data_IF_148796282651
#
_entry.id   IF_148796282651
#
_cell.length_a   1.000
_cell.length_b   1.000
_cell.length_c   1.000
_cell.angle_alpha   90.00
_cell.angle_beta   90.00
_cell.angle_gamma   90.00
#
_symmetry.space_group_name_H-M   'P 1'
#
loop_
_entity.id
_entity.type
_entity.pdbx_description
1 polymer ?
#
# COMPACT_ATOMS: atom_id res chain seq x y z
N UNK A 1 21.73 0.86 16.90
CA UNK A 1 20.68 0.01 17.32
C UNK A 1 20.34 -0.47 15.84
N UNK A 2 19.99 -1.40 15.25
CA UNK A 2 19.51 -1.88 13.93
C UNK A 2 18.36 -1.42 14.38
N UNK A 3 17.32 -0.72 12.92
CA UNK A 3 15.89 -0.16 13.36
C UNK A 3 15.00 -1.81 12.89
N UNK A 4 14.48 -1.83 13.53
CA UNK A 4 13.34 -3.31 13.52
C UNK A 4 12.79 -2.77 12.14
N UNK A 5 12.49 -3.60 10.67
CA UNK A 5 11.62 -3.16 9.81
C UNK A 5 10.23 -3.48 10.27
N UNK A 6 9.71 -2.31 10.48
CA UNK A 6 8.06 -2.25 11.57
C UNK A 6 7.05 -2.77 10.12
N UNK A 7 6.87 -3.93 10.51
CA UNK A 7 5.56 -4.69 9.82
C UNK A 7 4.10 -4.17 10.74
N UNK A 8 3.14 -3.32 9.63
CA UNK A 8 2.36 -3.38 10.56
C UNK A 8 0.85 -3.30 9.25
N UNK A 9 -0.23 -4.55 9.96
CA UNK A 9 -1.04 -5.04 9.87
C UNK A 9 -2.10 -4.31 10.18
N UNK A 10 -3.02 -4.33 9.17
CA UNK A 10 -4.15 -3.30 9.19
C UNK A 10 -5.43 -4.22 9.73
N UNK A 11 -6.23 -3.81 10.29
CA UNK A 11 -7.06 -4.67 11.65
C UNK A 11 -8.63 -4.02 11.39
N UNK A 12 -8.58 -2.74 10.93
CA UNK A 12 -9.33 -1.86 10.75
C UNK A 12 -10.49 -1.61 11.89
N UNK A 13 -9.61 -2.47 12.97
CA UNK A 13 -10.67 -1.29 14.32
C UNK A 13 -11.63 -2.04 14.45
N UNK A 14 -12.65 -0.87 15.14
CA UNK A 14 -14.17 -0.76 15.17
C UNK A 14 -14.74 -0.70 14.12
N UNK A 15 -13.99 -0.18 13.14
CA UNK A 15 -14.64 -0.01 11.88
C UNK A 15 -14.72 1.74 11.78
N UNK A 16 -14.77 2.70 12.51
CA UNK A 16 -15.43 4.03 12.97
C UNK A 16 -14.23 4.97 11.85
N UNK A 17 -13.03 4.49 12.18
CA UNK A 17 -12.08 5.98 11.75
C UNK A 17 -11.29 5.20 10.63
N UNK A 18 -11.50 5.73 9.16
CA UNK A 18 -10.96 5.90 8.05
C UNK A 18 -9.23 5.91 8.33
N UNK A 19 -8.60 6.92 9.04
CA UNK A 19 -7.61 7.23 8.95
C UNK A 19 -6.33 6.22 9.72
N UNK A 20 -4.98 6.20 8.89
CA UNK A 20 -4.06 5.40 9.10
C UNK A 20 -3.72 6.09 10.41
N UNK A 21 -3.34 7.41 10.81
CA UNK A 21 -2.80 7.71 12.03
C UNK A 21 -3.79 6.87 13.36
N UNK A 22 -4.72 6.23 13.39
CA UNK A 22 -5.50 5.34 14.92
C UNK A 22 -4.78 4.56 14.64
N UNK A 23 -3.90 4.39 15.48
CA UNK A 23 -3.77 3.36 15.92
C UNK A 23 -4.23 2.36 16.65
N UNK A 24 -5.54 2.25 17.23
CA UNK A 24 -6.66 0.82 17.09
C UNK A 24 -7.46 0.40 15.75
N UNK A 25 -6.72 1.23 14.76
CA UNK A 25 -7.19 0.44 13.59
C UNK A 25 -5.69 -1.18 13.05
N UNK A 26 -4.78 -0.91 13.80
CA UNK A 26 -3.77 -1.83 13.37
C UNK A 26 -3.19 -2.75 14.27
N UNK A 27 -2.93 -3.72 14.03
CA UNK A 27 -2.28 -4.85 14.90
C UNK A 27 -1.64 -4.45 16.28
N UNK A 28 -1.86 -4.15 17.49
CA UNK A 28 -1.03 -4.02 18.49
C UNK A 28 -1.11 -2.81 18.53
N UNK A 29 -2.36 -1.91 18.08
CA UNK A 29 -2.74 -0.81 18.73
C UNK A 29 -1.72 0.43 18.54
N UNK A 30 -0.97 0.78 17.63
CA UNK A 30 -0.13 1.64 17.14
C UNK A 30 0.25 1.62 15.64
N UNK A 31 -0.10 2.91 15.09
CA UNK A 31 -0.03 3.28 13.74
C UNK A 31 1.38 3.03 13.81
N UNK A 32 1.62 3.06 12.02
CA UNK A 32 2.95 2.74 11.42
C UNK A 32 3.31 3.89 11.54
N UNK A 33 5.10 3.36 11.46
CA UNK A 33 5.65 5.05 11.22
C UNK A 33 6.60 5.01 9.87
N UNK A 34 6.35 6.33 9.59
CA UNK A 34 7.17 6.30 8.38
C UNK A 34 8.74 6.03 7.93
N UNK A 35 9.19 5.46 7.49
CA UNK A 35 10.70 4.66 7.13
C UNK A 35 10.72 4.08 6.27
N UNK A 36 12.11 3.63 5.45
CA UNK A 36 12.36 2.66 4.50
C UNK A 36 12.65 1.47 4.85
N UNK A 37 12.16 1.02 5.62
CA UNK A 37 11.72 -0.50 6.27
C UNK A 37 10.17 -0.80 6.51
N UNK A 38 9.64 -0.03 6.52
CA UNK A 38 8.00 -0.07 6.76
C UNK A 38 7.58 -0.71 5.66
N UNK A 39 6.70 -2.13 6.40
CA UNK A 39 5.72 -2.89 5.81
C UNK A 39 4.50 -2.68 6.13
N UNK A 40 3.48 -2.31 5.03
CA UNK A 40 2.16 -2.16 5.29
C UNK A 40 1.44 -3.56 4.79
N UNK A 41 0.87 -4.53 5.21
CA UNK A 41 0.01 -5.35 5.31
C UNK A 41 -1.84 -5.17 5.53
N UNK A 42 -2.52 -5.29 4.38
CA UNK A 42 -4.00 -5.43 4.32
C UNK A 42 -4.44 -6.28 4.26
N UNK A 43 -4.55 -7.14 5.28
CA UNK A 43 -5.11 -8.70 4.76
C UNK A 43 -6.43 -9.12 5.73
N UNK A 44 -7.58 -8.38 5.62
CA UNK A 44 -8.75 -8.68 6.51
C UNK A 44 -10.00 -8.29 5.44
N UNK A 45 -11.01 -7.97 5.71
CA UNK A 45 -12.14 -7.86 5.40
C UNK A 45 -12.90 -6.56 5.84
N UNK A 46 -12.50 -6.20 6.90
CA UNK A 46 -12.48 -5.34 7.80
C UNK A 46 -12.53 -3.52 7.70
N UNK A 47 -13.24 -2.58 7.66
CA UNK A 47 -12.98 -1.22 7.52
C UNK A 47 -11.83 -1.16 5.99
N UNK A 48 -12.20 -1.43 4.71
CA UNK A 48 -11.72 -1.29 3.72
C UNK A 48 -11.53 0.03 2.75
N UNK A 49 -12.39 0.50 3.54
CA UNK A 49 -12.69 2.49 3.14
C UNK A 49 -14.07 1.52 1.50
N UNK A 50 -14.42 2.90 1.57
CA UNK A 50 -15.33 2.72 -0.03
C UNK A 50 -14.96 3.99 -0.97
N UNK A 51 -15.37 3.68 -1.69
CA UNK A 51 -15.87 4.76 -3.21
C UNK A 51 -15.68 6.62 -2.67
N UNK A 52 -16.40 6.68 -1.51
CA UNK A 52 -16.58 7.80 -1.09
C UNK A 52 -16.37 8.25 0.20
N UNK A 53 -15.80 7.43 1.12
CA UNK A 53 -15.04 7.22 2.43
C UNK A 53 -13.95 6.51 2.36
N UNK A 54 -12.62 6.71 1.47
CA UNK A 54 -11.51 6.11 1.58
C UNK A 54 -10.80 6.25 2.67
N UNK A 55 -9.95 5.11 3.04
CA UNK A 55 -8.64 4.52 3.93
C UNK A 55 -7.43 5.90 3.57
N UNK A 56 -7.91 6.81 4.79
CA UNK A 56 -6.62 7.75 4.87
C UNK A 56 -5.32 7.82 5.19
N UNK A 57 -4.33 7.68 4.20
CA UNK A 57 -2.79 7.63 4.62
C UNK A 57 -2.37 9.36 5.25
N UNK A 58 -2.18 9.30 6.24
CA UNK A 58 -2.75 10.88 7.25
C UNK A 58 -1.51 10.81 7.98
N UNK A 59 -0.28 9.93 8.13
CA UNK A 59 0.56 9.88 8.86
C UNK A 59 2.05 10.79 8.21
N UNK A 60 2.00 11.10 7.33
CA UNK A 60 3.36 11.38 6.46
C UNK A 60 3.13 11.96 5.41
N UNK A 61 3.74 13.15 4.63
CA UNK A 61 3.74 13.49 3.86
C UNK A 61 5.12 13.84 2.94
N UNK A 62 6.02 13.00 2.35
CA UNK A 62 5.19 11.34 1.57
C UNK A 62 5.26 10.62 2.88
N UNK A 63 4.43 9.53 2.66
CA UNK A 63 4.99 8.11 3.65
C UNK A 63 5.55 7.35 3.20
N UNK A 64 7.16 6.76 3.40
CA UNK A 64 8.00 5.73 3.32
C UNK A 64 7.86 4.82 3.59
N UNK A 65 8.00 3.85 2.78
CA UNK A 65 7.49 2.49 2.87
C UNK A 65 8.47 1.28 2.09
N UNK A 66 8.29 0.40 2.29
CA UNK A 66 9.50 -0.76 1.27
C UNK A 66 8.16 -1.69 0.97
N UNK A 67 7.62 -2.26 1.64
CA UNK A 67 6.45 -2.90 0.93
C UNK A 67 4.94 -2.60 1.45
N UNK A 68 4.35 -2.32 0.47
CA UNK A 68 2.70 -2.69 0.61
C UNK A 68 2.00 -4.31 -0.34
N UNK A 69 0.89 -4.36 0.49
CA UNK A 69 0.70 -5.61 0.03
C UNK A 69 -0.98 -5.98 0.70
N UNK A 70 -1.50 -6.20 -0.47
CA UNK A 70 -3.06 -6.54 0.11
C UNK A 70 -2.85 -7.93 -0.33
N UNK A 71 -3.32 -9.08 1.09
CA UNK A 71 -3.15 -10.43 1.40
C UNK A 71 -4.40 -11.37 0.92
N UNK A 72 -4.29 -12.52 1.13
CA UNK A 72 -5.64 -13.24 0.33
C UNK A 72 -6.37 -13.34 1.30
N UNK A 73 -6.53 -13.01 2.58
CA UNK A 73 -7.36 -12.46 3.39
C UNK A 73 -8.22 -11.33 3.29
N UNK A 74 -7.60 -10.45 2.38
CA UNK A 74 -8.04 -9.29 1.73
C UNK A 74 -9.50 -9.19 0.83
N UNK A 75 -10.23 -10.15 1.42
CA UNK A 75 -11.57 -10.60 0.79
C UNK A 75 -12.65 -9.61 0.24
N UNK A 76 -12.34 -8.42 -0.46
CA UNK A 76 -12.95 -6.80 -0.32
C UNK A 76 -11.84 -6.00 -1.30
N UNK A 77 -13.08 -5.23 -1.73
CA UNK A 77 -12.47 -4.46 -2.68
C UNK A 77 -11.60 -3.28 -1.53
N UNK A 78 -10.45 -2.76 -1.52
CA UNK A 78 -9.85 -1.92 -0.70
C UNK A 78 -9.91 0.04 -1.43
N UNK A 79 -10.13 0.69 -0.76
CA UNK A 79 -10.04 2.03 -1.81
C UNK A 79 -9.48 2.58 -0.49
N UNK A 80 -7.91 3.18 -0.84
CA UNK A 80 -6.83 4.02 -0.40
C UNK A 80 -7.31 5.78 -0.94
N UNK A 81 -6.64 6.19 0.35
CA UNK A 81 -6.87 7.87 -0.28
C UNK A 81 -5.28 8.52 0.67
N UNK A 82 -5.30 9.90 0.40
CA UNK A 82 -4.55 10.58 1.27
C UNK A 82 -3.55 10.91 0.84
N UNK A 83 -2.40 11.13 1.68
CA UNK A 83 -1.15 11.64 1.35
C UNK A 83 -0.22 10.77 0.35
N UNK A 84 0.83 11.01 -0.27
CA UNK A 84 1.63 10.91 -1.40
C UNK A 84 2.16 9.19 -0.51
N UNK A 85 2.06 8.31 -1.36
CA UNK A 85 2.90 6.64 -0.64
C UNK A 85 4.71 6.73 -1.70
N UNK A 86 5.89 6.63 -1.17
CA UNK A 86 7.00 6.81 -1.48
C UNK A 86 7.76 5.25 -1.48
N UNK A 87 7.79 4.50 -2.65
CA UNK A 87 8.32 3.24 -2.29
C UNK A 87 9.47 3.78 -2.14
N UNK A 88 10.65 3.53 -1.40
CA UNK A 88 11.93 3.59 -1.08
C UNK A 88 12.87 2.07 -1.13
N UNK A 89 14.11 2.12 -1.53
CA UNK A 89 15.18 0.73 -1.13
C UNK A 89 15.33 0.83 0.31
N UNK A 90 15.37 -0.08 1.22
CA UNK A 90 16.00 -0.34 2.43
C UNK A 90 17.05 -0.82 1.83
N UNK A 91 18.17 -0.17 2.21
CA UNK A 91 19.51 -0.51 2.08
C UNK A 91 19.70 -1.05 0.56
N UNK A 92 19.88 -2.80 0.91
CA UNK A 92 19.97 -3.85 -1.10
C UNK A 92 18.48 -4.11 -1.39
N UNK A 93 17.81 -3.77 -0.40
CA UNK A 93 15.97 -4.51 -0.78
C UNK A 93 15.20 -3.26 -1.55
N UNK A 94 14.98 -3.63 -2.87
CA UNK A 94 13.94 -2.69 -3.42
C UNK A 94 12.85 -3.11 -3.22
N UNK A 95 11.58 -1.78 -3.09
CA UNK A 95 10.44 -1.94 -3.02
C UNK A 95 9.63 -2.89 -3.77
N UNK A 96 8.05 -2.89 -3.00
CA UNK A 96 7.29 -3.79 -3.68
C UNK A 96 5.65 -3.55 -3.65
N UNK A 97 5.23 -3.52 -4.22
CA UNK A 97 3.69 -3.25 -4.12
C UNK A 97 3.18 -4.50 -4.63
N UNK A 98 2.43 -5.40 -3.68
CA UNK A 98 2.06 -6.81 -4.49
C UNK A 98 0.35 -6.61 -3.57
N UNK A 99 -0.30 -7.47 -4.95
CA UNK A 99 -1.66 -7.86 -4.85
C UNK A 99 -1.64 -9.65 -4.63
N UNK A 100 -2.07 -9.93 -4.03
CA UNK A 100 -3.02 -11.31 -3.92
C UNK A 100 -4.18 -11.95 -3.14
N UNK A 101 -4.78 -10.33 -2.76
CA UNK A 101 -6.59 -10.26 -2.32
C UNK A 101 -7.25 -10.44 -3.38
N UNK A 102 -8.74 -10.82 -2.85
CA UNK A 102 -9.50 -11.18 -3.59
C UNK A 102 -10.50 -9.91 -3.77
N UNK A 103 -11.08 -9.49 -5.41
CA UNK A 103 -11.26 -8.25 -5.32
C UNK A 103 -10.38 -6.87 -6.03
N UNK A 104 -10.75 -6.01 -6.76
CA UNK A 104 -10.40 -5.10 -6.81
C UNK A 104 -9.75 -4.09 -5.92
N UNK A 105 -8.76 -3.40 -5.77
CA UNK A 105 -8.00 -2.61 -5.25
C UNK A 105 -8.03 -1.09 -5.89
N UNK A 106 -9.02 0.02 -5.59
CA UNK A 106 -8.61 1.21 -6.08
C UNK A 106 -7.41 2.20 -5.10
N UNK A 107 -6.43 2.54 -5.70
CA UNK A 107 -5.88 3.32 -5.29
C UNK A 107 -5.70 4.99 -5.44
N UNK A 108 -6.18 5.80 -4.89
CA UNK A 108 -6.22 7.16 -5.19
C UNK A 108 -4.46 8.04 -4.53
N UNK A 109 -4.28 7.46 -3.45
CA UNK A 109 -2.54 8.14 -3.49
C UNK A 109 -2.11 8.32 -4.68
N UNK A 110 -1.12 9.31 -4.39
CA UNK A 110 0.04 9.61 -5.86
C UNK A 110 1.08 8.82 -4.63
N UNK A 111 1.75 8.07 -6.01
CA UNK A 111 2.73 7.06 -6.12
C UNK A 111 4.11 7.79 -6.58
N UNK A 112 5.14 7.53 -5.51
CA UNK A 112 6.62 8.39 -5.71
C UNK A 112 7.39 7.45 -5.95
N UNK A 113 8.49 7.17 -6.68
CA UNK A 113 9.77 6.24 -7.15
C UNK A 113 10.63 6.74 -7.27
N UNK A 114 11.46 7.27 -6.07
CA UNK A 114 12.90 7.96 -6.68
C UNK A 114 14.16 7.18 -7.36
N UNK A 115 14.72 7.89 -7.88
CA UNK A 115 16.06 7.85 -8.44
C UNK A 115 16.73 6.68 -7.96
N UNK A 116 17.21 5.62 -8.95
CA UNK A 116 18.26 4.18 -8.08
C UNK A 116 17.04 2.80 -7.77
N UNK A 117 15.98 3.55 -7.14
CA UNK A 117 15.07 2.68 -7.10
C UNK A 117 13.85 1.64 -8.10
N UNK A 118 13.85 0.36 -7.82
CA UNK A 118 12.80 0.09 -8.64
C UNK A 118 12.00 -1.06 -7.87
N UNK A 119 10.41 0.12 -8.22
CA UNK A 119 9.44 -0.87 -7.26
C UNK A 119 8.84 -1.73 -8.21
N UNK A 120 8.67 -2.75 -7.38
CA UNK A 120 8.30 -4.46 -8.47
C UNK A 120 6.63 -4.31 -8.05
N UNK A 121 6.02 -4.11 -9.42
CA UNK A 121 4.74 -4.23 -9.17
C UNK A 121 4.29 -5.65 -9.65
N UNK A 122 3.52 -6.19 -8.47
CA UNK A 122 3.34 -7.71 -8.16
C UNK A 122 1.85 -8.30 -8.30
N UNK A 123 0.65 -8.38 -9.17
CA UNK A 123 -0.48 -8.45 -8.71
C UNK A 123 -0.48 -9.88 -9.67
N UNK A 124 -1.49 -10.65 -8.54
CA UNK A 124 -1.74 -12.44 -8.73
C UNK A 124 -3.29 -12.46 -9.09
N UNK A 125 -3.76 -11.77 -8.44
CA UNK A 125 -5.22 -11.93 -8.84
C UNK A 125 -6.14 -10.41 -8.79
N UNK A 126 -7.66 -10.30 -9.69
CA UNK A 126 -8.07 -9.04 -9.79
C UNK A 126 -7.04 -7.77 -10.23
N UNK A 127 -7.92 -7.07 -10.28
CA UNK A 127 -7.46 -5.45 -11.01
C UNK A 127 -6.69 -4.24 -9.63
N UNK A 128 -5.91 -3.97 -10.14
CA UNK A 128 -5.16 -3.03 -8.98
C UNK A 128 -5.64 -1.69 -9.86
N UNK A 129 -6.24 -0.58 -9.29
CA UNK A 129 -6.23 0.71 -9.94
C UNK A 129 -5.83 1.74 -9.24
N UNK A 130 -4.78 2.39 -10.23
CA UNK A 130 -3.95 3.44 -9.90
C UNK A 130 -4.55 4.80 -10.14
N UNK A 131 -4.91 5.51 -9.53
CA UNK A 131 -5.92 6.84 -9.94
C UNK A 131 -4.65 8.42 -9.26
N UNK A 132 -3.91 8.13 -8.51
CA UNK A 132 -2.95 9.11 -8.13
C UNK A 132 -1.95 8.95 -9.20
N UNK A 133 -1.34 10.38 -9.29
CA UNK A 133 0.18 10.67 -10.15
C UNK A 133 0.90 9.80 -10.05
N UNK A 134 2.17 8.96 -10.81
CA UNK A 134 2.99 8.16 -10.26
C UNK A 134 4.02 9.20 -10.81
N UNK A 135 5.27 9.36 -10.18
CA UNK A 135 6.43 10.12 -9.81
C UNK A 135 7.74 9.95 -9.49
N UNK A 136 8.74 10.62 -10.02
CA UNK A 136 9.90 10.11 -9.47
C UNK A 136 10.66 9.65 -10.83
N UNK A 137 12.45 9.44 -10.40
CA UNK A 137 13.36 9.30 -11.61
C UNK A 137 13.67 7.60 -11.44
N UNK A 138 13.22 6.81 -10.30
CA UNK A 138 12.71 5.62 -10.64
C UNK A 138 12.39 4.56 -11.43
N UNK A 139 12.38 2.85 -11.36
CA UNK A 139 11.71 2.52 -12.45
C UNK A 139 10.32 1.64 -11.87
N UNK A 140 9.51 1.44 -12.48
CA UNK A 140 8.19 0.25 -12.20
C UNK A 140 8.63 -0.76 -13.02
N UNK A 141 8.82 -1.78 -12.63
CA UNK A 141 8.71 -3.35 -12.59
C UNK A 141 7.46 -4.17 -12.62
N UNK A 142 7.07 -4.32 -13.78
CA UNK A 142 5.67 -5.57 -13.53
C UNK A 142 6.28 -6.21 -13.98
N UNK A 143 6.17 -7.24 -12.31
CA UNK A 143 6.35 -8.95 -12.56
C UNK A 143 5.23 -9.71 -12.67
N UNK A 144 5.79 -11.13 -13.97
CA UNK A 144 4.91 -11.71 -14.70
C UNK A 144 3.81 -11.94 -13.61
N UNK A 145 2.55 -12.19 -13.83
CA UNK A 145 0.89 -12.22 -13.02
C UNK A 145 1.02 -14.01 -12.89
N UNK A 146 0.97 -14.50 -12.20
CA UNK A 146 0.46 -16.01 -12.29
C UNK A 146 -0.93 -16.20 -12.15
N UNK A 147 -2.01 -15.10 -11.97
CA UNK A 147 -3.24 -15.24 -12.05
C UNK A 147 -4.12 -13.82 -12.98
N UNK A 148 -4.49 -13.98 -13.10
CA UNK A 148 -4.90 -13.13 -14.63
C UNK A 148 -5.59 -11.86 -13.96
N UNK A 149 -4.87 -11.26 -13.05
CA UNK A 149 -5.49 -9.93 -12.48
C UNK A 149 -4.41 -8.81 -12.84
N UNK A 150 -5.05 -7.72 -13.43
CA UNK A 150 -4.11 -6.11 -14.01
C UNK A 150 -4.30 -5.22 -13.25
N UNK A 151 -2.94 -4.42 -14.07
CA UNK A 151 -2.58 -3.02 -13.53
C UNK A 151 -3.39 -2.39 -14.26
N UNK A 152 -4.21 -1.26 -14.03
CA UNK A 152 -4.59 0.12 -14.46
C UNK A 152 -4.29 1.10 -13.81
N UNK A 153 -3.78 2.40 -15.22
CA UNK A 153 -3.07 3.63 -14.44
C UNK A 153 -4.01 4.72 -15.55
N UNK A 154 -4.43 4.70 -14.65
CA UNK A 154 -5.43 5.97 -14.92
C UNK A 154 -5.25 7.28 -15.03
N UNK A 155 -4.09 7.88 -14.34
CA UNK A 155 -3.28 9.11 -14.82
C UNK A 155 -1.91 9.18 -14.54
N UNK A 156 -1.56 8.40 -14.83
CA UNK A 156 0.49 8.17 -15.46
C UNK A 156 1.13 8.85 -16.86
#
# INVERSE_FOLDING_TARGET
>A
MPAWAGTFSWTGGDGTSQLWSTGSNWSGGTAPTSASDTVINFDVMNNPGTSTNRLQQDIANPFLLNEMTFGHNADVSYYLDGGPLQFVANAGTQPMFRNYGWYDKSIYNAIQVPSGTTLRLINDTYNVRLYGVISGGGTLQMEAQSGGGEWHLYDA
#
